data_IF_383488674378
#
_entry.id   IF_383488674378
#
_cell.length_a   1.000
_cell.length_b   1.000
_cell.length_c   1.000
_cell.angle_alpha   90.00
_cell.angle_beta   90.00
_cell.angle_gamma   90.00
#
_symmetry.space_group_name_H-M   'P 1'
#
loop_
_entity.id
_entity.type
_entity.pdbx_description
1 polymer ?
#
# COMPACT_ATOMS: atom_id res chain seq x y z
N UNK A 1 10.96 2.45 2.93
CA UNK A 1 10.71 3.71 1.41
C UNK A 1 9.14 3.95 1.31
N UNK A 2 8.22 3.13 1.60
CA UNK A 2 6.84 3.30 1.34
C UNK A 2 6.57 4.34 2.10
N UNK A 3 6.25 4.11 3.51
CA UNK A 3 6.22 4.80 4.24
C UNK A 3 6.65 6.82 3.90
N UNK A 4 7.72 6.40 3.98
CA UNK A 4 7.90 8.30 3.16
C UNK A 4 7.77 8.89 2.28
N UNK A 5 7.49 8.16 1.44
CA UNK A 5 6.09 8.28 0.21
C UNK A 5 4.81 8.44 0.81
N UNK A 6 4.33 7.68 1.61
CA UNK A 6 3.04 8.33 2.15
C UNK A 6 3.26 9.38 3.03
N UNK A 7 3.54 9.56 3.79
CA UNK A 7 3.93 10.67 4.37
C UNK A 7 4.21 12.08 3.57
N UNK A 8 4.70 12.18 2.19
CA UNK A 8 4.68 13.25 0.99
C UNK A 8 3.65 13.40 0.24
N UNK A 9 2.57 12.43 0.44
CA UNK A 9 1.63 12.41 0.09
C UNK A 9 1.68 11.66 -1.32
N UNK A 10 3.18 11.37 -1.98
CA UNK A 10 3.60 10.75 -2.93
C UNK A 10 2.65 8.95 -3.41
N UNK A 11 1.31 8.71 -3.44
CA UNK A 11 0.88 7.61 -3.00
C UNK A 11 0.83 6.65 -4.67
N UNK A 12 0.83 7.40 -5.51
CA UNK A 12 1.20 6.53 -7.25
C UNK A 12 2.58 5.77 -6.68
N UNK A 13 3.98 6.69 -6.59
CA UNK A 13 4.89 6.24 -5.90
C UNK A 13 4.98 5.09 -5.25
N UNK A 14 4.21 5.07 -4.14
CA UNK A 14 3.79 4.02 -3.13
C UNK A 14 3.47 3.02 -3.75
N UNK A 15 2.25 2.79 -4.49
CA UNK A 15 1.68 1.90 -5.23
C UNK A 15 2.89 1.34 -6.42
N UNK A 16 3.62 1.57 -6.91
CA UNK A 16 4.36 1.55 -7.58
C UNK A 16 5.48 1.15 -7.41
N UNK A 17 6.09 0.96 -5.75
CA UNK A 17 7.06 0.61 -5.15
C UNK A 17 6.68 -1.08 -4.51
N UNK A 18 5.36 -0.95 -4.13
CA UNK A 18 4.97 -2.08 -3.53
C UNK A 18 4.43 -3.31 -4.57
N UNK A 19 4.19 -2.70 -5.94
CA UNK A 19 3.97 -3.91 -7.24
C UNK A 19 5.65 -4.62 -7.69
N UNK A 20 6.83 -3.51 -7.49
CA UNK A 20 7.85 -3.88 -7.32
C UNK A 20 8.62 -4.83 -6.57
N UNK A 21 7.75 -4.36 -5.01
CA UNK A 21 8.24 -5.25 -3.85
C UNK A 21 8.68 -6.87 -4.54
N UNK A 22 7.60 -7.54 -5.41
CA UNK A 22 7.10 -8.80 -5.85
C UNK A 22 8.34 -9.32 -6.89
N UNK A 23 8.09 -8.29 -7.50
CA UNK A 23 9.24 -8.87 -8.84
C UNK A 23 10.95 -8.36 -8.23
N UNK A 24 11.41 -7.91 -7.14
CA UNK A 24 12.61 -8.30 -6.51
C UNK A 24 12.52 -9.58 -5.75
N UNK A 25 11.64 -9.99 -5.25
CA UNK A 25 11.81 -11.23 -4.54
C UNK A 25 11.31 -10.60 -3.02
N UNK A 26 10.97 -9.51 -2.86
CA UNK A 26 10.77 -9.12 -1.30
C UNK A 26 9.20 -9.46 -1.66
N UNK A 27 8.21 -9.82 -0.52
CA UNK A 27 6.78 -9.89 -0.60
C UNK A 27 6.46 -9.09 0.03
N UNK A 28 5.45 -7.99 -0.22
CA UNK A 28 4.51 -7.44 0.94
C UNK A 28 4.04 -8.01 2.10
N UNK A 29 3.87 -7.20 3.26
CA UNK A 29 3.54 -7.72 4.25
C UNK A 29 2.20 -6.92 5.10
N UNK A 30 1.66 -7.52 5.52
CA UNK A 30 0.24 -6.93 6.34
C UNK A 30 0.58 -5.25 6.82
N UNK A 31 1.88 -5.17 7.63
CA UNK A 31 2.23 -3.91 7.80
C UNK A 31 2.61 -3.19 6.76
N UNK A 32 3.10 -3.23 5.45
CA UNK A 32 3.46 -2.49 4.24
C UNK A 32 2.13 -2.08 3.74
N UNK A 33 0.47 -3.14 3.61
CA UNK A 33 -0.49 -2.55 3.28
C UNK A 33 -1.24 -1.83 4.10
N UNK A 34 -1.09 -2.09 6.03
CA UNK A 34 -1.57 -1.22 6.26
C UNK A 34 -0.92 0.26 6.62
N UNK A 35 0.05 0.40 6.08
CA UNK A 35 0.83 1.65 5.92
C UNK A 35 -0.11 2.57 5.16
N UNK A 36 -0.05 2.03 4.13
CA UNK A 36 -0.78 2.51 2.48
C UNK A 36 -2.39 2.70 2.37
N UNK A 37 -3.15 1.78 3.09
CA UNK A 37 -4.35 1.60 3.44
C UNK A 37 -4.48 3.23 4.64
N UNK A 38 -3.90 3.01 5.40
CA UNK A 38 -4.03 4.33 6.47
C UNK A 38 -3.90 5.82 5.92
N UNK A 39 -2.64 5.96 5.30
CA UNK A 39 -1.90 7.13 4.47
C UNK A 39 -3.16 7.26 3.57
N UNK A 40 -3.30 6.53 2.61
CA UNK A 40 -5.00 7.05 1.91
C UNK A 40 -5.92 7.24 2.57
N UNK A 41 -6.53 6.51 3.53
CA UNK A 41 -7.66 7.13 4.44
C UNK A 41 -7.52 8.44 5.10
N UNK A 42 -6.26 8.55 5.79
CA UNK A 42 -5.93 10.37 5.97
C UNK A 42 -6.14 11.36 4.98
N UNK A 43 -5.77 10.86 3.83
CA UNK A 43 -6.27 11.87 2.84
C UNK A 43 -7.29 11.86 1.54
N UNK A 44 -8.31 10.89 2.22
CA UNK A 44 -9.47 11.10 1.46
C UNK A 44 -9.60 10.53 0.26
N UNK A 45 -8.37 9.61 -0.17
CA UNK A 45 -8.60 8.97 -1.37
C UNK A 45 -8.72 7.15 -1.16
N UNK A 46 -10.30 6.97 -0.71
CA UNK A 46 -10.69 6.15 -0.32
C UNK A 46 -10.96 4.92 -1.64
N UNK A 47 -11.33 5.06 -2.85
CA UNK A 47 -11.27 4.29 -3.88
C UNK A 47 -9.81 3.46 -3.74
N UNK A 48 -8.70 4.43 -4.04
CA UNK A 48 -7.58 3.29 -3.39
C UNK A 48 -7.43 2.61 -2.25
N UNK A 49 -7.68 3.38 -1.24
CA UNK A 49 -7.48 2.27 -0.15
C UNK A 49 -8.38 1.37 0.03
N UNK A 50 -10.10 1.16 0.11
CA UNK A 50 -10.97 -0.02 -0.83
C UNK A 50 -10.01 -1.06 -1.70
N UNK A 51 -9.39 -0.31 -2.85
CA UNK A 51 -8.88 -1.33 -3.72
C UNK A 51 -7.32 -2.56 -3.27
N UNK A 52 -6.98 -1.54 -2.25
CA UNK A 52 -5.42 -2.26 -1.55
C UNK A 52 -6.10 -2.89 -0.48
N UNK A 53 -6.83 -2.62 0.16
CA UNK A 53 -7.86 -3.41 0.94
C UNK A 53 -8.21 -4.83 0.76
N UNK A 54 -8.99 -4.71 -0.44
CA UNK A 54 -9.39 -5.74 -1.48
C UNK A 54 -8.31 -6.87 -1.64
N UNK A 55 -7.31 -6.03 -2.01
CA UNK A 55 -5.89 -7.34 -2.52
C UNK A 55 -5.73 -7.93 -1.38
N UNK A 56 -5.21 -6.89 0.05
CA UNK A 56 -4.48 -7.55 1.09
C UNK A 56 -5.38 -8.84 1.70
N UNK A 57 -7.16 -8.81 1.86
CA UNK A 57 -7.61 -9.89 1.79
C UNK A 57 -7.41 -11.08 0.87
N UNK A 58 -7.21 -10.86 -0.33
CA UNK A 58 -7.08 -11.62 -1.37
C UNK A 58 -5.99 -12.71 -1.72
N UNK A 59 -4.71 -11.87 -0.48
CA UNK A 59 -3.70 -12.46 -0.23
C UNK A 59 -3.73 -13.30 0.73
N UNK A 60 -4.75 -12.83 1.73
CA UNK A 60 -4.72 -13.82 2.67
C UNK A 60 -3.92 -12.80 4.04
N UNK A 61 -3.22 -11.79 3.98
CA UNK A 61 -3.09 -10.71 4.96
C UNK A 61 -4.00 -10.08 6.21
N UNK A 62 -4.84 -10.36 6.12
CA UNK A 62 -6.17 -10.09 7.50
C UNK A 62 -5.87 -11.21 8.26
#
# INVERSE_FOLDING_TARGET
MINGLCLEGLFDEAMTLLEKMEDNGCTPDVVTYETIIYALFKNDENDKAEKLLREMITRGLL
#
